data_IF_905063039580
#
_entry.id   IF_905063039580
#
_cell.length_a   1.000
_cell.length_b   1.000
_cell.length_c   1.000
_cell.angle_alpha   90.00
_cell.angle_beta   90.00
_cell.angle_gamma   90.00
#
_symmetry.space_group_name_H-M   'P 1'
#
loop_
_entity.id
_entity.type
_entity.pdbx_description
1 polymer ?
#
# COMPACT_ATOMS: atom_id res chain seq x y z
N UNK A 1 -22.34 -2.69 -8.12
CA UNK A 1 -21.45 -2.80 -7.39
C UNK A 1 -20.69 -1.98 -7.04
N UNK A 2 -20.12 -0.49 -7.78
CA UNK A 2 -19.77 0.38 -7.71
C UNK A 2 -20.42 0.75 -6.17
N UNK A 3 -21.47 1.13 -6.40
CA UNK A 3 -22.24 1.81 -5.34
C UNK A 3 -21.74 2.11 -3.93
N UNK A 4 -21.58 0.76 -3.40
CA UNK A 4 -21.28 0.66 -2.22
C UNK A 4 -20.00 0.76 -1.30
N UNK A 5 -19.00 1.06 -2.51
CA UNK A 5 -17.48 1.50 -2.48
C UNK A 5 -17.68 3.30 -2.38
N UNK A 6 -18.44 3.62 -3.42
CA UNK A 6 -18.80 5.36 -3.23
C UNK A 6 -19.59 6.17 -2.00
N UNK A 7 -20.36 4.83 -1.62
CA UNK A 7 -20.87 5.49 -0.01
C UNK A 7 -20.00 5.29 0.82
N UNK A 8 -18.79 4.24 0.83
CA UNK A 8 -18.09 4.37 2.02
C UNK A 8 -17.26 5.80 2.29
N UNK A 9 -16.72 6.23 1.03
CA UNK A 9 -16.06 7.26 1.18
C UNK A 9 -16.76 9.10 1.40
N UNK A 10 -17.93 8.90 1.54
CA UNK A 10 -18.28 10.68 1.58
C UNK A 10 -19.03 10.37 3.00
N UNK A 11 -19.41 8.92 3.97
CA UNK A 11 -20.06 9.61 5.30
C UNK A 11 -19.06 9.11 6.20
N UNK A 12 -18.09 8.53 6.10
CA UNK A 12 -16.96 8.26 7.54
C UNK A 12 -15.54 9.26 7.41
N UNK A 13 -15.66 9.84 8.57
CA UNK A 13 -14.14 10.44 8.59
C UNK A 13 -12.79 9.75 9.05
N UNK A 14 -13.29 8.29 9.61
CA UNK A 14 -12.08 7.80 9.77
C UNK A 14 -11.54 6.98 8.49
N UNK A 15 -11.92 7.20 7.27
CA UNK A 15 -11.55 6.84 6.18
C UNK A 15 -10.45 8.16 5.62
N UNK A 16 -9.30 7.31 5.15
CA UNK A 16 -8.11 7.70 3.97
C UNK A 16 -9.04 8.04 2.94
N UNK A 17 -9.34 9.10 3.37
CA UNK A 17 -9.93 10.13 2.02
C UNK A 17 -9.27 11.26 1.31
N UNK A 18 -8.28 11.50 2.05
CA UNK A 18 -6.98 12.49 1.31
C UNK A 18 -5.91 12.16 1.41
N UNK A 19 -5.15 12.60 0.08
CA UNK A 19 -3.76 11.76 0.48
C UNK A 19 -2.60 12.57 1.52
N UNK A 20 -2.01 11.71 2.27
CA UNK A 20 -1.42 11.88 3.48
C UNK A 20 -0.40 12.89 2.99
N UNK A 21 0.31 12.74 2.03
CA UNK A 21 1.37 13.65 1.09
C UNK A 21 0.60 15.03 0.79
N UNK A 22 0.28 15.56 0.12
CA UNK A 22 -0.38 16.85 -0.67
C UNK A 22 -2.21 16.79 -0.07
N UNK A 23 -2.50 16.82 0.57
CA UNK A 23 -4.14 16.73 1.10
C UNK A 23 -4.84 16.63 0.19
N UNK A 24 -4.98 16.27 -1.10
CA UNK A 24 -5.78 16.55 -2.17
C UNK A 24 -6.95 15.32 -1.83
N UNK A 25 -7.90 15.65 -1.68
CA UNK A 25 -8.89 14.60 -1.74
C UNK A 25 -8.92 13.20 -2.62
N UNK A 26 -8.99 12.47 -2.36
CA UNK A 26 -9.13 10.76 -3.47
C UNK A 26 -10.01 11.12 -4.42
N UNK A 27 -10.11 10.38 -5.28
CA UNK A 27 -11.25 10.50 -6.06
C UNK A 27 -11.55 8.61 -6.09
N UNK A 28 -12.68 8.08 -5.69
CA UNK A 28 -12.91 6.78 -5.31
C UNK A 28 -12.73 5.61 -6.43
N UNK A 29 -12.69 6.39 -7.79
CA UNK A 29 -12.25 5.89 -9.46
C UNK A 29 -11.28 5.47 -9.08
N UNK A 30 -10.28 6.06 -8.32
CA UNK A 30 -8.86 6.28 -8.85
C UNK A 30 -7.97 4.96 -7.33
N UNK A 31 -9.18 4.16 -6.58
CA UNK A 31 -8.57 3.03 -5.77
C UNK A 31 -8.84 1.90 -6.54
N UNK A 32 -7.55 1.28 -6.75
CA UNK A 32 -7.74 -0.22 -7.08
C UNK A 32 -7.75 -1.03 -5.99
N UNK A 33 -8.74 -2.09 -5.93
CA UNK A 33 -9.36 -2.63 -4.61
C UNK A 33 -8.05 -4.17 -5.36
N UNK A 34 -7.50 -4.49 -4.54
CA UNK A 34 -6.15 -5.30 -4.88
C UNK A 34 -6.80 -6.64 -4.15
N UNK A 35 -7.40 -6.65 -3.10
CA UNK A 35 -7.47 -7.83 -1.96
C UNK A 35 -9.30 -7.86 -1.44
N UNK A 36 -9.96 -8.60 -1.58
CA UNK A 36 -11.16 -8.72 -0.94
C UNK A 36 -11.42 -10.13 0.54
N UNK A 37 -11.64 -9.51 1.45
CA UNK A 37 -11.97 -10.47 2.60
C UNK A 37 -13.00 -10.53 3.07
N UNK A 38 -13.91 -11.13 4.24
CA UNK A 38 -15.45 -11.06 4.58
C UNK A 38 -15.71 -9.56 5.02
N UNK A 39 -14.63 -9.01 5.73
CA UNK A 39 -15.17 -7.49 6.03
C UNK A 39 -13.57 -6.68 5.98
N UNK A 40 -12.99 -7.23 5.66
CA UNK A 40 -11.42 -5.99 4.99
C UNK A 40 -10.99 -5.83 3.63
N UNK A 41 -10.84 -4.77 3.10
CA UNK A 41 -10.54 -4.58 1.78
C UNK A 41 -8.97 -4.23 2.10
N UNK A 42 -8.29 -4.73 1.40
CA UNK A 42 -6.83 -3.73 0.83
C UNK A 42 -7.38 -3.30 -0.95
N UNK A 43 -6.77 -1.77 -0.35
CA UNK A 43 -6.99 -0.86 -1.75
C UNK A 43 -5.30 -0.32 -1.84
N UNK A 44 -5.18 -0.12 -3.23
CA UNK A 44 -4.26 0.55 -3.64
C UNK A 44 -4.59 2.01 -4.11
N UNK A 45 -4.18 3.03 -3.97
CA UNK A 45 -4.38 4.47 -4.23
C UNK A 45 -3.34 4.93 -4.90
N UNK A 46 -2.89 5.43 -6.26
CA UNK A 46 -1.86 6.25 -6.67
C UNK A 46 -2.57 7.73 -6.97
N UNK A 47 -1.98 8.78 -5.63
CA UNK A 47 -2.20 10.14 -5.76
C UNK A 47 -1.78 10.36 -7.29
N UNK A 48 -2.88 11.34 -8.19
CA UNK A 48 -2.98 11.75 -9.28
C UNK A 48 -1.81 13.67 -9.34
N UNK A 49 -1.93 13.76 -8.38
CA UNK A 49 -1.14 15.01 -8.05
C UNK A 49 0.18 15.15 -7.49
N UNK A 50 0.54 14.25 -6.74
CA UNK A 50 1.94 14.39 -6.41
C UNK A 50 2.29 12.70 -6.46
N UNK A 51 1.96 12.02 -7.33
CA UNK A 51 1.90 10.49 -7.20
C UNK A 51 2.35 9.82 -6.61
N UNK A 52 1.92 10.32 -5.17
CA UNK A 52 2.46 8.97 -3.96
C UNK A 52 1.91 8.03 -4.25
N UNK A 53 2.09 6.73 -3.58
CA UNK A 53 1.42 5.52 -3.84
C UNK A 53 1.60 5.23 -2.12
N UNK A 54 -0.31 4.87 -1.91
CA UNK A 54 -0.87 4.67 -0.88
C UNK A 54 -1.53 2.99 -0.84
N UNK A 55 -1.17 2.45 0.00
CA UNK A 55 -1.64 1.38 0.57
C UNK A 55 -2.64 1.21 1.51
N UNK A 56 -3.81 0.66 1.68
CA UNK A 56 -4.91 1.33 2.57
C UNK A 56 -5.51 -0.18 2.61
N UNK A 57 -5.85 -0.55 3.88
CA UNK A 57 -6.80 -1.75 4.63
C UNK A 57 -7.74 -0.93 5.17
N UNK A 58 -8.90 -1.28 4.52
CA UNK A 58 -10.16 -0.70 5.02
C UNK A 58 -10.89 -1.99 5.72
N UNK A 59 -11.62 -1.69 7.21
CA UNK A 59 -11.66 -3.12 7.71
C UNK A 59 -13.44 -2.61 8.31
N UNK A 60 -14.44 -3.19 8.26
CA UNK A 60 -15.66 -3.07 8.97
C UNK A 60 -16.07 -4.18 9.98
N UNK A 61 -16.35 -3.66 11.13
CA UNK A 61 -16.79 -4.41 12.29
C UNK A 61 -18.31 -3.80 13.04
N UNK A 62 -19.15 -4.70 13.80
CA UNK A 62 -19.71 -4.08 14.75
C UNK A 62 -19.74 -2.27 15.46
N UNK A 63 -18.57 -2.20 15.66
CA UNK A 63 -18.09 -1.16 16.37
C UNK A 63 -18.03 0.24 15.17
N UNK A 64 -18.10 -0.15 13.62
CA UNK A 64 -18.35 0.50 12.37
C UNK A 64 -16.62 0.46 11.72
N UNK A 65 -16.30 1.43 11.22
CA UNK A 65 -14.93 0.94 10.03
C UNK A 65 -14.14 1.60 10.33
N UNK A 66 -13.19 1.60 10.19
CA UNK A 66 -11.55 1.80 10.92
C UNK A 66 -10.73 1.74 9.51
N UNK A 67 -9.91 2.41 9.09
CA UNK A 67 -8.55 2.43 8.12
C UNK A 67 -7.50 2.53 8.71
N UNK A 68 -6.31 2.13 8.02
CA UNK A 68 -5.02 2.15 8.76
C UNK A 68 -4.22 2.29 6.96
N UNK A 69 -3.60 3.01 6.57
CA UNK A 69 -2.58 3.53 5.74
C UNK A 69 -1.06 3.75 5.78
N UNK A 70 -0.60 2.85 4.68
CA UNK A 70 0.92 3.34 4.41
C UNK A 70 1.32 4.25 3.34
N UNK A 71 1.93 5.31 3.06
CA UNK A 71 2.24 5.34 1.69
C UNK A 71 3.61 4.17 1.74
N UNK A 72 3.80 4.51 0.62
CA UNK A 72 4.38 3.11 -0.57
C UNK A 72 5.30 3.57 -1.56
N UNK A 73 6.03 2.65 -2.38
CA UNK A 73 6.54 3.41 -3.53
C UNK A 73 6.64 2.11 -4.30
N UNK A 74 5.67 1.14 -3.88
CA UNK A 74 5.24 -0.40 -4.33
C UNK A 74 4.09 -0.19 -5.28
N UNK A 75 4.05 -0.40 -6.24
CA UNK A 75 3.07 -0.74 -7.12
C UNK A 75 1.74 -1.38 -6.61
N UNK A 76 0.59 -1.63 -7.17
CA UNK A 76 -0.23 -2.96 -7.23
C UNK A 76 -0.02 -3.91 -7.46
N UNK A 77 0.54 -4.04 -8.31
CA UNK A 77 1.41 -5.55 -8.52
C UNK A 77 2.41 -6.20 -7.78
N UNK A 78 3.88 -5.00 -7.37
CA UNK A 78 4.44 -5.24 -6.32
C UNK A 78 3.75 -5.48 -5.06
N UNK A 79 3.00 -4.96 -4.68
CA UNK A 79 2.04 -5.52 -3.02
C UNK A 79 1.32 -6.70 -3.71
N UNK A 80 0.78 -7.40 -4.67
CA UNK A 80 0.08 -8.44 -4.98
C UNK A 80 1.69 -10.06 -5.00
N UNK A 81 3.04 -9.22 -5.65
CA UNK A 81 3.74 -9.94 -5.19
C UNK A 81 4.52 -10.35 -4.08
N UNK A 82 4.42 -9.30 -3.40
CA UNK A 82 4.85 -9.52 -2.06
C UNK A 82 4.62 -9.58 -0.72
N UNK A 83 2.59 -9.77 -0.77
CA UNK A 83 2.19 -10.42 0.09
C UNK A 83 2.21 -11.48 0.38
N UNK A 84 2.96 -12.38 -0.67
CA UNK A 84 2.59 -13.69 -0.38
C UNK A 84 4.42 -14.19 -0.38
N UNK A 85 4.88 -13.52 -0.17
CA UNK A 85 6.34 -13.94 0.17
C UNK A 85 6.36 -13.57 1.43
N UNK A 86 7.97 -14.59 1.81
CA UNK A 86 8.39 -14.70 3.33
C UNK A 86 8.47 -13.33 3.87
N UNK A 87 8.68 -12.68 5.12
CA UNK A 87 9.06 -11.80 5.83
C UNK A 87 10.76 -11.56 5.73
N UNK A 88 11.17 -10.41 5.41
CA UNK A 88 12.55 -10.19 5.10
C UNK A 88 12.82 -10.92 6.77
N UNK A 89 14.44 -11.67 6.61
CA UNK A 89 14.87 -11.98 8.20
C UNK A 89 15.96 -11.20 8.49
N UNK A 90 16.68 -11.17 9.75
CA UNK A 90 18.20 -10.97 10.01
C UNK A 90 19.16 -11.32 9.03
N UNK A 91 18.99 -12.80 9.10
CA UNK A 91 20.19 -13.54 8.32
C UNK A 91 20.01 -12.95 7.00
N UNK A 92 18.89 -13.21 5.97
CA UNK A 92 18.73 -12.34 4.37
C UNK A 92 19.55 -10.90 4.36
N UNK A 93 19.44 -9.73 5.59
CA UNK A 93 20.01 -8.75 5.27
C UNK A 93 21.76 -8.80 6.07
N UNK A 94 21.92 -9.98 6.32
CA UNK A 94 23.15 -10.36 6.80
C UNK A 94 24.14 -10.78 5.24
N UNK A 95 23.25 -11.93 5.18
CA UNK A 95 23.70 -12.93 3.52
C UNK A 95 23.94 -11.35 2.34
N UNK A 96 22.86 -10.18 2.50
CA UNK A 96 23.03 -9.68 1.24
C UNK A 96 24.28 -8.98 1.50
N UNK A 97 24.89 -7.78 2.52
CA UNK A 97 26.03 -7.20 2.50
C UNK A 97 26.96 -7.97 2.87
N UNK A 98 27.22 -9.29 3.04
CA UNK A 98 28.13 -9.89 3.09
C UNK A 98 28.67 -10.46 1.72
N UNK A 99 27.21 -10.63 0.66
CA UNK A 99 27.39 -10.64 -0.63
C UNK A 99 27.65 -9.40 -1.90
N UNK A 100 27.08 -8.38 -0.91
CA UNK A 100 27.41 -7.23 -1.84
C UNK A 100 29.12 -7.04 -1.31
N UNK A 101 29.97 -7.29 -0.38
CA UNK A 101 31.15 -6.72 -0.14
C UNK A 101 32.24 -7.79 -0.86
N UNK A 102 31.93 -8.68 -1.03
CA UNK A 102 32.07 -9.88 -1.63
C UNK A 102 32.65 -9.79 -3.41
N UNK A 103 31.06 -9.32 -3.88
CA UNK A 103 31.18 -8.67 -5.31
C UNK A 103 31.06 -7.11 -5.65
N UNK A 104 32.64 -6.72 -5.80
CA UNK A 104 32.76 -5.63 -5.95
C UNK A 104 33.04 -4.86 -6.87
N UNK A 105 32.35 -5.46 -8.21
CA UNK A 105 31.62 -5.42 -8.97
C UNK A 105 30.32 -4.79 -9.19
N UNK A 106 29.25 -4.96 -8.18
CA UNK A 106 28.02 -4.76 -8.18
C UNK A 106 27.81 -4.19 -7.35
N UNK A 107 28.77 -3.06 -6.56
CA UNK A 107 28.95 -2.14 -5.98
C UNK A 107 29.45 -0.83 -7.05
N UNK A 108 30.51 -1.06 -8.04
CA UNK A 108 30.48 -0.42 -8.87
C UNK A 108 29.34 0.09 -10.01
N UNK A 109 28.57 -0.90 -10.04
CA UNK A 109 26.85 -0.60 -11.00
C UNK A 109 26.03 0.32 -10.43
N UNK A 110 25.62 0.32 -8.73
CA UNK A 110 25.26 0.64 -8.59
C UNK A 110 25.79 2.27 -7.43
N UNK A 111 26.53 2.25 -7.52
CA UNK A 111 27.13 3.71 -7.33
C UNK A 111 27.20 5.24 -8.92
#
# INVERSE_FOLDING_TARGET
MTDKLFNFFNDNPTLITHCPVCNLRFNPLEAKVLEEGENTHLVYIKCRHCQASILALISASQLGISSVGLITDLSGDDIMKFKEMSPITFDDVIESHQFLRREKALIEYLD
#
